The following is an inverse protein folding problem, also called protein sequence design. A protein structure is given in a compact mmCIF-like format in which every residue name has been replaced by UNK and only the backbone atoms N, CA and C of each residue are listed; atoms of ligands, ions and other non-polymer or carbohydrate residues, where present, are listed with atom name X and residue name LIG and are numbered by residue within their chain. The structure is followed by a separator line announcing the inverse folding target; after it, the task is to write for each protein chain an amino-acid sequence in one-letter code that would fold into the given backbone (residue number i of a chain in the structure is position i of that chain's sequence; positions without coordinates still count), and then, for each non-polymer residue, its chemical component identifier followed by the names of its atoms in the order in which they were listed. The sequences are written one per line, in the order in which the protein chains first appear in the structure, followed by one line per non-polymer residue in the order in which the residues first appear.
data_IF_275424608817
#
_entry.id   IF_275424608817
#
_cell.length_a   1.000
_cell.length_b   1.000
_cell.length_c   1.000
_cell.angle_alpha   90.00
_cell.angle_beta   90.00
_cell.angle_gamma   90.00
#
_symmetry.space_group_name_H-M   'P 1'
#
loop_
_entity.id
_entity.type
_entity.pdbx_description
1 polymer ?
#
# COMPACT_ATOMS: atom_id res chain seq x y z
N UNK A 1 -6.37 -4.13 -2.74
CA UNK A 1 -7.07 -2.54 -3.43
C UNK A 1 -6.96 -1.29 -2.15
N UNK A 2 -8.10 -1.45 -1.21
CA UNK A 2 -8.27 -0.44 -0.41
C UNK A 2 -6.80 -0.22 0.50
N UNK A 3 -6.28 -1.37 1.30
CA UNK A 3 -5.49 -1.35 1.79
C UNK A 3 -3.91 -1.07 1.19
N UNK A 4 -3.64 -1.29 0.16
CA UNK A 4 -2.83 -1.10 -1.02
C UNK A 4 -2.98 1.04 -1.08
N UNK A 5 -4.26 1.09 -1.08
CA UNK A 5 -4.17 2.80 -1.25
C UNK A 5 -3.67 3.37 0.32
N UNK A 6 -3.56 2.67 1.52
CA UNK A 6 -3.66 3.29 2.50
C UNK A 6 -2.41 2.89 2.78
N UNK A 7 -1.81 2.20 2.81
CA UNK A 7 -0.44 1.75 3.25
C UNK A 7 0.63 2.13 2.62
N UNK A 8 -0.03 2.81 1.29
CA UNK A 8 1.03 3.52 -0.03
C UNK A 8 0.51 5.23 0.83
N UNK A 9 -0.81 5.65 1.19
CA UNK A 9 -0.64 7.16 1.69
C UNK A 9 0.32 7.20 3.27
N UNK A 10 0.76 5.81 3.49
CA UNK A 10 1.55 5.74 4.83
C UNK A 10 2.92 5.62 4.52
N UNK A 11 3.45 5.53 3.20
CA UNK A 11 4.99 5.68 2.84
C UNK A 11 6.20 6.38 3.04
N UNK A 12 5.53 7.77 3.39
CA UNK A 12 6.66 8.94 4.04
C UNK A 12 6.58 8.66 5.27
N UNK A 13 5.93 8.10 5.85
CA UNK A 13 6.47 8.00 7.31
C UNK A 13 5.43 8.57 8.47
N UNK A 14 4.38 9.64 7.89
CA UNK A 14 3.62 10.39 9.14
C UNK A 14 2.56 10.84 8.56
N UNK A 15 1.24 9.86 8.94
CA UNK A 15 0.16 10.79 8.28
C UNK A 15 -0.30 11.69 9.71
N UNK A 16 0.05 12.72 9.49
CA UNK A 16 -0.10 13.47 11.06
C UNK A 16 -2.03 13.22 11.38
N UNK A 17 -2.64 13.55 12.64
CA UNK A 17 -3.78 13.85 13.01
C UNK A 17 -4.60 14.73 12.09
N UNK A 18 -4.06 15.86 11.65
CA UNK A 18 -5.44 16.75 10.52
C UNK A 18 -5.45 15.56 8.76
N UNK A 19 -4.20 15.13 8.38
CA UNK A 19 -4.43 14.35 7.62
C UNK A 19 -5.62 13.29 7.79
N UNK A 20 -5.21 12.37 9.06
CA UNK A 20 -5.94 11.15 9.38
C UNK A 20 -7.57 11.46 9.47
N UNK A 21 -7.94 12.93 9.91
CA UNK A 21 -9.42 13.54 10.17
C UNK A 21 -9.53 13.98 9.14
N UNK A 22 -9.10 14.12 7.74
CA UNK A 22 -9.39 14.68 6.47
C UNK A 22 -10.03 13.64 5.88
N UNK A 23 -8.67 12.29 5.79
CA UNK A 23 -9.34 11.19 5.34
C UNK A 23 -10.37 10.70 6.02
N UNK A 24 -10.58 10.27 7.28
CA UNK A 24 -11.72 9.77 7.51
C UNK A 24 -13.09 10.74 7.40
N UNK A 25 -12.49 11.87 7.05
CA UNK A 25 -13.88 12.72 6.69
C UNK A 25 -14.39 12.58 5.30
N UNK A 26 -13.10 12.23 4.29
CA UNK A 26 -13.42 11.87 3.08
C UNK A 26 -14.45 10.60 3.25
N UNK A 27 -14.19 9.83 3.94
CA UNK A 27 -14.67 8.02 3.64
C UNK A 27 -16.09 8.31 4.11
N UNK A 28 -16.23 9.01 5.21
CA UNK A 28 -17.69 9.25 5.52
C UNK A 28 -18.71 9.66 4.58
N UNK A 29 -17.94 10.63 3.32
CA UNK A 29 -18.99 10.95 2.52
C UNK A 29 -18.96 9.82 1.26
N UNK A 30 -18.06 8.61 1.27
CA UNK A 30 -18.15 7.48 0.61
C UNK A 30 -19.24 6.48 0.96
N UNK A 31 -20.25 5.73 0.47
CA UNK A 31 -21.58 5.08 1.12
C UNK A 31 -20.89 3.39 1.04
N UNK A 32 -20.01 3.77 1.71
CA UNK A 32 -18.78 2.26 2.62
C UNK A 32 -19.83 1.68 3.51
N UNK A 33 -20.03 0.42 3.27
CA UNK A 33 -20.51 -0.25 4.36
C UNK A 33 -19.65 -0.01 6.13
N UNK A 34 -20.10 -0.15 6.97
CA UNK A 34 -19.74 -0.28 8.49
C UNK A 34 -18.15 -0.79 8.24
N UNK A 35 -18.13 -2.05 8.09
CA UNK A 35 -17.26 -2.95 7.53
C UNK A 35 -16.06 -2.37 7.09
N UNK A 36 -16.10 -1.65 5.82
CA UNK A 36 -15.44 -1.01 5.02
C UNK A 36 -14.54 0.32 5.55
N UNK A 37 -15.79 0.75 6.31
CA UNK A 37 -14.88 2.25 6.88
C UNK A 37 -14.06 1.81 8.23
N UNK A 38 -14.94 0.94 8.98
CA UNK A 38 -13.80 0.77 10.22
C UNK A 38 -12.67 -0.02 9.60
N UNK A 39 -12.52 -1.07 8.80
CA UNK A 39 -11.35 -1.28 8.11
C UNK A 39 -10.75 -0.25 7.47
N UNK A 40 -11.17 0.85 6.79
CA UNK A 40 -9.84 1.59 6.26
C UNK A 40 -9.48 2.90 7.02
N UNK A 41 -10.40 2.89 8.59
CA UNK A 41 -10.13 3.60 9.53
C UNK A 41 -8.98 3.02 10.44
N UNK A 42 -9.09 1.98 10.86
CA UNK A 42 -8.40 0.96 11.61
C UNK A 42 -6.53 1.16 10.68
N UNK A 43 -6.61 1.01 9.14
CA UNK A 43 -5.22 1.08 8.66
C UNK A 43 -5.29 2.66 8.27
N UNK A 44 -5.92 3.23 8.59
CA UNK A 44 -5.43 4.87 8.71
C UNK A 44 -4.43 5.56 10.30
N UNK A 45 -5.22 4.00 11.08
CA UNK A 45 -4.93 4.52 12.65
C UNK A 45 -3.31 3.80 12.75
N UNK A 46 -3.14 2.28 12.20
CA UNK A 46 -2.21 1.42 12.27
C UNK A 46 -1.90 0.99 10.77
N UNK A 47 -1.64 1.77 10.09
CA UNK A 47 -1.17 1.28 9.01
C UNK A 47 -0.31 -0.65 8.58
N UNK A 48 -0.65 -1.33 7.69
CA UNK A 48 -0.36 -3.08 7.72
C UNK A 48 0.82 -2.63 7.57
N UNK A 49 1.54 -3.60 8.52
CA UNK A 49 3.48 -3.77 8.33
C UNK A 49 3.61 -4.92 7.14
N UNK A 50 4.50 -4.97 6.43
CA UNK A 50 5.08 -5.67 5.78
C UNK A 50 4.92 -7.20 6.31
N UNK A 51 5.15 -7.41 7.71
CA UNK A 51 4.97 -8.75 9.10
C UNK A 51 3.39 -9.08 8.84
N UNK A 52 2.12 -8.16 8.84
CA UNK A 52 0.92 -8.33 8.47
C UNK A 52 0.33 -8.60 6.93
N UNK A 53 0.69 -8.13 5.97
CA UNK A 53 0.59 -8.11 4.10
C UNK A 53 1.55 -9.51 3.94
N UNK A 54 2.58 -9.85 4.03
CA UNK A 54 3.11 -11.30 3.36
C UNK A 54 2.47 -12.40 3.20
N UNK A 55 1.56 -12.64 5.08
CA UNK A 55 1.71 -13.84 5.23
C UNK A 55 0.38 -14.35 4.65
N UNK A 56 -0.34 -13.11 4.08
CA UNK A 56 -2.13 -12.97 3.37
C UNK A 56 -2.04 -13.55 1.86
N UNK A 57 -0.77 -13.00 1.45
CA UNK A 57 -0.62 -13.39 -0.24
C UNK A 57 -0.13 -15.30 -0.43
N UNK A 58 -0.95 -15.46 -0.90
CA UNK A 58 -0.39 -17.19 -1.32
C UNK A 58 -0.35 -17.74 -2.39
N UNK A 59 -0.51 -17.01 -3.44
CA UNK A 59 -0.07 -17.31 -4.46
C UNK A 59 0.58 -16.54 -5.60
N UNK A 60 1.26 -16.47 -6.53
CA UNK A 60 1.79 -15.37 -7.19
C UNK A 60 1.26 -14.53 -7.87
N UNK A 61 -0.36 -14.33 -8.45
CA UNK A 61 -1.24 -13.68 -9.07
C UNK A 61 -1.54 -12.44 -8.02
N UNK A 62 -1.78 -12.72 -6.71
CA UNK A 62 -2.15 -12.00 -5.45
C UNK A 62 -0.84 -11.35 -5.32
N UNK A 63 0.39 -11.68 -5.43
CA UNK A 63 1.98 -11.44 -5.13
C UNK A 63 1.95 -10.17 -5.94
N UNK A 64 2.07 -10.45 -7.48
CA UNK A 64 2.32 -9.57 -8.37
C UNK A 64 1.18 -8.18 -7.75
N UNK A 65 -0.37 -8.76 -8.01
CA UNK A 65 -1.23 -7.32 -7.46
C UNK A 65 -0.87 -6.81 -6.45
N UNK A 66 -0.49 -6.92 -5.49
CA UNK A 66 -0.09 -6.12 -4.52
C UNK A 66 0.88 -5.50 -4.25
N UNK A 67 2.06 -6.05 -5.14
CA UNK A 67 3.34 -5.07 -5.60
C UNK A 67 3.03 -3.87 -6.70
N UNK A 68 2.11 -4.54 -7.48
CA UNK A 68 1.32 -3.26 -8.58
C UNK A 68 0.81 -1.88 -7.99
N UNK A 69 -0.10 -2.67 -7.05
CA UNK A 69 -1.00 -1.17 -6.27
C UNK A 69 -0.32 -0.50 -5.42
N UNK A 70 1.09 -1.49 -4.40
CA UNK A 70 1.26 -0.80 -3.38
C UNK A 70 2.70 0.77 -4.42
N UNK A 71 3.08 -0.18 -5.82
CA UNK A 71 3.72 0.72 -6.50
C UNK A 71 2.94 2.25 -7.06
N UNK A 72 2.03 1.65 -7.51
CA UNK A 72 1.13 2.60 -7.88
C UNK A 72 0.75 3.85 -7.06
N UNK A 73 0.14 3.20 -5.80
CA UNK A 73 -0.19 4.11 -4.67
C UNK A 73 1.21 5.09 -4.13
N UNK A 74 2.36 4.78 -4.14
CA UNK A 74 3.55 5.38 -3.40
C UNK A 74 3.94 6.03 -4.48
N UNK A 75 4.12 7.62 -4.46
CA UNK A 75 4.99 8.27 -5.05
C UNK A 75 6.69 7.81 -4.57
N UNK A 76 7.52 7.66 -5.59
CA UNK A 76 8.57 7.54 -4.81
C UNK A 76 9.85 8.20 -5.02
N UNK A 77 9.63 9.14 -4.09
CA UNK A 77 10.18 10.27 -4.47
C UNK A 77 11.57 10.39 -2.67
N UNK A 78 11.16 9.39 -1.80
CA UNK A 78 12.80 9.19 -0.71
C UNK A 78 13.34 8.13 -0.94
N UNK A 79 13.97 7.94 -0.55
CA UNK A 79 15.10 6.47 0.00
C UNK A 79 14.38 5.42 0.94
N UNK A 80 13.39 5.96 1.92
CA UNK A 80 12.25 5.17 2.92
C UNK A 80 11.35 4.50 1.91
N UNK A 81 10.94 4.88 1.00
CA UNK A 81 9.92 4.24 0.02
C UNK A 81 10.62 3.16 -1.14
N UNK A 82 11.75 3.58 -1.42
CA UNK A 82 12.27 2.62 -2.36
C UNK A 82 12.93 1.52 -1.46
N UNK A 83 13.33 1.62 -0.08
CA UNK A 83 13.30 0.61 0.41
C UNK A 83 12.70 -0.61 1.00
N UNK A 84 11.25 0.39 1.33
CA UNK A 84 10.04 -0.24 1.52
C UNK A 84 9.53 -1.41 0.17
N UNK A 85 9.71 -1.27 -0.82
CA UNK A 85 9.22 -1.60 -2.42
C UNK A 85 10.23 -2.77 -2.56
N UNK A 86 11.51 -2.38 -2.44
CA UNK A 86 12.23 -3.60 -2.25
C UNK A 86 12.08 -4.70 -1.49
N UNK A 87 11.93 -3.95 0.10
CA UNK A 87 11.43 -5.03 1.10
C UNK A 87 10.01 -6.37 0.56
N UNK A 88 9.13 -5.30 0.25
CA UNK A 88 8.14 -5.87 -0.16
C UNK A 88 7.93 -6.36 -1.66
N UNK A 89 8.96 -6.43 -2.64
CA UNK A 89 9.14 -7.12 -3.68
C UNK A 89 9.93 -8.51 -3.46
N UNK A 90 10.75 -8.41 -2.36
CA UNK A 90 11.58 -9.35 -1.65
C UNK A 90 10.62 -10.74 -0.96
N UNK A 91 9.80 -9.98 0.07
CA UNK A 91 9.35 -10.90 0.89
C UNK A 91 8.12 -11.62 0.34
N UNK A 92 7.26 -10.51 -1.10
CA UNK A 92 6.25 -11.51 -2.03
C UNK A 92 7.34 -12.23 -2.94
N UNK A 93 8.24 -12.48 -2.77
CA UNK A 93 9.34 -13.92 -3.89
C UNK A 93 9.56 -13.21 -5.36
N UNK A 94 9.49 -11.79 -5.69
CA UNK A 94 9.09 -11.77 -6.66
C UNK A 94 10.30 -11.16 -7.71
N UNK A 95 10.75 -11.14 -8.78
CA UNK A 95 11.77 -12.13 -9.78
C UNK A 95 12.48 -10.07 -9.55
N UNK A 96 13.39 -9.50 -9.64
CA UNK A 96 14.07 -8.29 -9.80
C UNK A 96 13.79 -7.74 -11.42
N UNK A 97 13.52 -8.26 -12.21
CA UNK A 97 13.71 -8.48 -13.83
C UNK A 97 11.85 -8.59 -14.01
N UNK A 98 11.24 -9.05 -13.16
CA UNK A 98 9.74 -8.58 -13.43
C UNK A 98 9.29 -7.18 -12.78
N UNK A 99 9.88 -6.62 -11.51
CA UNK A 99 9.95 -5.43 -10.63
C UNK A 99 10.30 -4.14 -12.22
N UNK A 100 11.31 -4.89 -12.72
CA UNK A 100 11.96 -3.65 -13.66
C UNK A 100 11.08 -3.48 -14.79
N UNK A 101 10.42 -4.63 -14.89
CA UNK A 101 9.96 -4.63 -16.39
C UNK A 101 8.27 -4.02 -16.33
N UNK A 102 8.03 -4.09 -14.81
CA UNK A 102 6.53 -3.77 -14.28
C UNK A 102 6.67 -1.95 -14.24
N UNK A 103 7.91 -1.68 -13.41
CA UNK A 103 8.21 0.24 -13.80
C UNK A 103 8.26 0.60 -14.89
N UNK A 104 9.18 0.14 -16.05
CA UNK A 104 9.28 0.59 -17.30
C UNK A 104 7.80 0.80 -17.73
N UNK A 105 7.31 -0.53 -17.63
CA UNK A 105 5.96 -0.43 -18.39
C UNK A 105 4.67 0.98 -17.95
N UNK A 106 4.26 1.27 -16.32
CA UNK A 106 4.30 2.33 -15.72
C UNK A 106 4.86 3.61 -15.67
N UNK A 107 5.92 3.83 -16.80
CA UNK A 107 6.40 4.78 -16.57
C UNK A 107 6.80 5.67 -15.22
N UNK A 108 7.57 5.10 -14.51
CA UNK A 108 7.81 5.34 -12.78
C UNK A 108 8.92 4.69 -12.83
#
# INVERSE_FOLDING_TARGET
MIRAMIASANADGYIDQDERAQIAGKLNSLDLSAEESSFITNELLSPATLEDILPLVKDRETAEQVFTVSLMAIEVDTEEEEEYLNKLAKGLGLEQTWVDELRQRLDI
#
